data_IF_929129702605
#
_entry.id   IF_929129702605
#
_cell.length_a   1.000
_cell.length_b   1.000
_cell.length_c   1.000
_cell.angle_alpha   90.00
_cell.angle_beta   90.00
_cell.angle_gamma   90.00
#
_symmetry.space_group_name_H-M   'P 1'
#
loop_
_entity.id
_entity.type
_entity.pdbx_description
1 polymer ?
#
# COMPACT_ATOMS: atom_id res chain seq x y z
N UNK A 1 -3.81 14.15 -17.29
CA UNK A 1 -3.77 13.30 -15.51
C UNK A 1 -3.76 14.91 -15.02
N UNK A 2 -4.99 14.26 -14.27
CA UNK A 2 -5.47 15.53 -12.92
C UNK A 2 -4.47 15.72 -12.25
N UNK A 3 -4.13 16.71 -11.69
CA UNK A 3 -2.64 17.04 -10.95
C UNK A 3 -2.81 16.82 -9.71
N UNK A 4 -2.34 15.81 -8.48
CA UNK A 4 -3.28 15.16 -7.55
C UNK A 4 -2.89 16.53 -6.67
N UNK A 5 -3.69 16.53 -5.35
CA UNK A 5 -4.86 17.18 -5.13
C UNK A 5 -3.60 17.98 -4.16
N UNK A 6 -3.06 18.84 -2.92
CA UNK A 6 -2.28 19.18 -2.33
C UNK A 6 -1.34 18.71 -1.32
N UNK A 7 -2.46 17.89 -0.86
CA UNK A 7 -2.39 16.82 0.10
C UNK A 7 -1.85 15.17 -0.37
N UNK A 8 -2.78 15.44 -1.58
CA UNK A 8 -2.31 13.57 -2.01
C UNK A 8 -0.61 13.78 -2.26
N UNK A 9 -0.21 12.42 -2.22
CA UNK A 9 1.40 12.09 -2.06
C UNK A 9 1.68 10.79 -3.08
N UNK A 10 2.22 10.92 -3.97
CA UNK A 10 2.82 9.49 -4.44
C UNK A 10 4.11 9.33 -3.92
N UNK A 11 3.67 7.64 -3.32
CA UNK A 11 5.09 7.85 -2.89
C UNK A 11 5.57 6.31 -3.74
N UNK A 12 7.04 6.08 -4.04
CA UNK A 12 7.25 5.11 -4.71
C UNK A 12 8.35 4.26 -4.38
N UNK A 13 8.65 2.50 -4.16
CA UNK A 13 9.96 1.80 -3.38
C UNK A 13 10.09 1.24 -4.75
N UNK A 14 11.52 0.96 -5.02
CA UNK A 14 12.22 0.08 -6.29
C UNK A 14 11.70 -1.31 -6.00
N UNK A 15 12.34 -2.11 -6.58
CA UNK A 15 12.03 -3.72 -6.35
C UNK A 15 13.03 -4.32 -5.23
N UNK A 16 14.41 -3.67 -5.06
CA UNK A 16 15.28 -3.87 -4.31
C UNK A 16 14.89 -4.04 -2.76
N UNK A 17 13.69 -2.43 -2.70
CA UNK A 17 12.57 -2.29 -1.45
C UNK A 17 12.10 -3.27 -1.18
N UNK A 18 11.20 -3.53 -1.93
CA UNK A 18 10.32 -4.41 -1.93
C UNK A 18 10.85 -6.33 -1.43
N UNK A 19 11.97 -6.45 -1.87
CA UNK A 19 12.79 -7.16 -1.42
C UNK A 19 13.47 -7.61 -0.18
N UNK A 20 13.82 -6.36 0.24
CA UNK A 20 14.04 -5.91 1.61
C UNK A 20 13.48 -6.37 2.51
N UNK A 21 12.25 -5.65 2.54
CA UNK A 21 11.07 -5.75 3.19
C UNK A 21 10.14 -7.56 3.18
N UNK A 22 10.60 -8.37 1.82
CA UNK A 22 10.33 -9.41 1.82
C UNK A 22 11.26 -10.38 2.75
N UNK A 23 12.53 -10.30 2.71
CA UNK A 23 13.68 -10.30 3.80
C UNK A 23 13.38 -10.70 5.36
N UNK A 24 12.82 -9.03 5.49
CA UNK A 24 12.44 -8.98 6.78
C UNK A 24 11.73 -9.72 7.32
N UNK A 25 10.54 -9.46 6.56
CA UNK A 25 9.06 -10.18 6.91
C UNK A 25 9.47 -11.81 6.96
N UNK A 26 10.49 -12.55 6.60
CA UNK A 26 10.62 -13.83 6.74
C UNK A 26 12.15 -13.80 7.68
N UNK A 27 12.53 -13.40 7.83
CA UNK A 27 13.50 -12.79 9.29
C UNK A 27 12.53 -13.02 10.27
N UNK A 28 11.58 -11.95 10.45
CA UNK A 28 10.47 -11.85 11.69
C UNK A 28 10.11 -13.28 11.63
N UNK A 29 9.92 -14.23 11.00
CA UNK A 29 8.94 -15.31 10.71
C UNK A 29 9.96 -16.16 11.31
N UNK A 30 11.35 -16.76 10.86
CA UNK A 30 12.01 -17.57 11.73
C UNK A 30 12.61 -17.17 13.31
N UNK A 31 12.22 -16.09 13.65
CA UNK A 31 12.54 -15.07 14.76
C UNK A 31 11.25 -16.32 15.86
N UNK A 32 10.67 -16.01 15.31
CA UNK A 32 9.25 -16.51 15.70
C UNK A 32 9.18 -18.39 15.63
N UNK A 33 10.34 -19.15 15.04
CA UNK A 33 9.90 -20.51 15.12
C UNK A 33 9.31 -20.51 13.44
N UNK A 34 8.25 -20.36 12.49
CA UNK A 34 7.60 -20.08 11.81
C UNK A 34 8.40 -20.51 10.98
N UNK A 35 7.70 -21.33 9.65
CA UNK A 35 8.64 -21.23 8.09
C UNK A 35 8.19 -20.09 7.21
N UNK A 36 9.50 -19.63 6.77
CA UNK A 36 9.40 -18.15 5.64
C UNK A 36 8.56 -18.57 4.64
N UNK A 37 7.66 -16.90 4.35
CA UNK A 37 6.89 -17.50 2.95
C UNK A 37 7.67 -17.89 1.89
N UNK A 38 6.52 -18.63 1.17
CA UNK A 38 7.02 -19.14 -0.21
C UNK A 38 6.97 -17.99 -1.39
N UNK A 39 7.81 -18.20 -2.49
CA UNK A 39 7.24 -17.42 -3.79
C UNK A 39 6.23 -17.56 -4.18
N UNK A 40 4.85 -17.98 -4.13
CA UNK A 40 3.95 -18.20 -4.07
C UNK A 40 2.91 -16.76 -3.58
N UNK A 41 3.54 -17.27 -1.79
CA UNK A 41 2.54 -16.68 -0.92
C UNK A 41 3.17 -14.70 -0.91
N UNK A 42 4.67 -15.25 -1.12
CA UNK A 42 5.13 -13.44 -1.14
C UNK A 42 6.48 -13.64 -1.94
N UNK A 43 5.95 -13.31 -3.54
CA UNK A 43 7.04 -12.96 -4.98
C UNK A 43 7.95 -12.35 -4.74
N UNK A 44 9.17 -12.26 -5.35
CA UNK A 44 10.20 -11.93 -5.42
C UNK A 44 9.40 -10.39 -6.30
N UNK A 45 10.18 -9.07 -6.45
CA UNK A 45 10.12 -8.49 -7.64
C UNK A 45 11.36 -8.29 -7.89
N UNK A 46 11.39 -7.79 -9.51
CA UNK A 46 13.14 -7.68 -10.51
C UNK A 46 13.31 -6.48 -9.95
N UNK A 47 14.38 -6.29 -10.23
CA UNK A 47 15.67 -5.65 -9.83
C UNK A 47 15.30 -3.73 -10.30
N UNK A 48 14.50 -4.18 -11.73
CA UNK A 48 14.29 -2.76 -11.94
C UNK A 48 12.97 -2.29 -11.99
N UNK A 49 12.10 -3.33 -11.15
CA UNK A 49 10.84 -2.38 -10.98
C UNK A 49 10.46 -1.59 -10.22
N UNK A 50 9.81 -0.36 -10.32
CA UNK A 50 9.28 0.97 -9.72
C UNK A 50 7.66 0.34 -9.14
N UNK A 51 7.78 0.11 -7.70
CA UNK A 51 6.10 0.46 -7.41
C UNK A 51 5.72 1.30 -7.14
N UNK A 52 4.77 1.84 -7.10
CA UNK A 52 4.20 3.41 -7.02
C UNK A 52 2.62 2.86 -6.66
N UNK A 53 2.57 4.11 -5.45
CA UNK A 53 1.06 3.88 -4.57
C UNK A 53 0.92 5.36 -4.79
N UNK A 54 -0.48 5.42 -4.34
CA UNK A 54 -1.05 6.59 -4.38
C UNK A 54 -2.07 6.97 -2.89
N UNK A 55 -1.32 7.71 -2.38
CA UNK A 55 -2.31 8.32 -1.09
C UNK A 55 -3.28 9.37 -1.38
N UNK A 56 -4.45 8.87 -1.79
CA UNK A 56 -5.82 10.25 -1.82
C UNK A 56 -6.19 10.61 -1.11
N UNK A 57 -5.62 11.25 0.33
CA UNK A 57 -5.89 11.50 1.63
C UNK A 57 -7.06 12.74 1.58
N UNK A 58 -6.89 13.64 0.54
CA UNK A 58 -7.65 15.29 0.70
C UNK A 58 -9.18 14.23 -0.62
N UNK A 59 -8.90 12.96 -0.97
CA UNK A 59 -10.65 12.96 -1.80
C UNK A 59 -11.14 11.95 -0.47
N UNK A 60 -10.48 11.39 0.01
CA UNK A 60 -11.24 10.55 1.10
C UNK A 60 -11.50 11.61 2.27
N UNK A 61 -11.17 12.56 2.75
CA UNK A 61 -11.47 13.59 3.78
C UNK A 61 -12.90 14.45 3.34
N UNK A 62 -12.59 14.51 2.03
CA UNK A 62 -13.50 15.83 1.18
C UNK A 62 -15.10 15.27 1.14
N UNK A 63 -14.63 13.78 0.72
CA UNK A 63 -15.57 12.65 0.63
C UNK A 63 -16.27 12.03 1.86
N UNK A 64 -15.70 12.14 2.94
CA UNK A 64 -16.05 11.95 4.24
C UNK A 64 -17.12 12.69 4.69
N UNK A 65 -17.97 14.15 4.82
CA UNK A 65 -18.48 14.21 5.01
C UNK A 65 -19.95 14.44 4.73
N UNK A 66 -19.83 14.08 3.13
CA UNK A 66 -21.17 13.63 2.38
C UNK A 66 -21.55 12.31 2.57
N UNK A 67 -20.97 11.27 2.82
CA UNK A 67 -21.05 10.35 3.02
C UNK A 67 -21.70 9.66 4.38
N UNK A 68 -21.01 10.53 5.81
CA UNK A 68 -21.16 10.64 7.29
C UNK A 68 -22.95 10.77 7.24
N UNK A 69 -23.28 12.08 6.40
CA UNK A 69 -24.45 12.99 6.01
C UNK A 69 -25.40 11.96 5.86
N UNK A 70 -24.96 10.91 4.92
CA UNK A 70 -25.79 9.55 4.36
C UNK A 70 -26.04 8.42 5.21
N UNK A 71 -25.52 8.81 6.63
CA UNK A 71 -25.53 7.84 7.39
C UNK A 71 -24.67 6.32 7.40
N UNK A 72 -23.73 6.54 5.98
CA UNK A 72 -22.73 5.61 5.80
C UNK A 72 -21.45 5.93 6.49
N UNK A 73 -20.87 4.20 7.13
CA UNK A 73 -19.63 4.38 7.70
C UNK A 73 -18.88 3.41 6.98
N UNK A 74 -17.87 4.15 6.45
CA UNK A 74 -17.20 3.36 5.84
C UNK A 74 -16.12 2.17 6.80
N UNK A 75 -16.47 0.51 6.84
CA UNK A 75 -15.82 -0.55 7.54
C UNK A 75 -14.14 -0.17 7.13
N UNK A 76 -13.93 0.08 6.34
CA UNK A 76 -12.60 -0.14 5.36
C UNK A 76 -12.30 0.93 4.29
N UNK A 77 -10.51 1.30 4.37
CA UNK A 77 -10.25 2.58 3.70
C UNK A 77 -10.42 2.40 2.38
N UNK A 78 -11.00 3.50 1.63
CA UNK A 78 -11.17 3.40 -0.03
C UNK A 78 -9.74 3.77 -0.57
N UNK A 79 -9.18 2.66 -1.37
CA UNK A 79 -8.29 2.61 -1.78
C UNK A 79 -8.21 2.57 -3.62
N UNK A 80 -8.09 3.50 -4.00
CA UNK A 80 -8.67 3.59 -5.57
C UNK A 80 -7.34 2.84 -6.56
N UNK A 81 -7.77 2.20 -7.67
CA UNK A 81 -5.97 1.85 -8.34
C UNK A 81 -6.85 2.92 -9.73
N UNK A 82 -6.09 2.81 -10.10
CA UNK A 82 -6.43 3.53 -11.76
C UNK A 82 -5.19 3.11 -12.66
#
# INVERSE_FOLDING_TARGET
MEEPAERDFQDSATGADMNALRDAINDMRRERGEDPLTEEELPAEPDNAVCRWWYYYDHVVQGLPRRLGKGERPEHGTVAWY
#
